data_IF_379387724335
#
_entry.id   IF_379387724335
#
_cell.length_a   1.000
_cell.length_b   1.000
_cell.length_c   1.000
_cell.angle_alpha   90.00
_cell.angle_beta   90.00
_cell.angle_gamma   90.00
#
_symmetry.space_group_name_H-M   'P 1'
#
loop_
_entity.id
_entity.type
_entity.pdbx_description
1 polymer ?
#
# COMPACT_ATOMS: atom_id res chain seq x y z
N UNK A 1 -15.43 -20.86 40.78
CA UNK A 1 -15.40 -20.86 39.12
C UNK A 1 -14.60 -20.02 39.51
N UNK A 2 -13.12 -20.28 38.94
CA UNK A 2 -11.48 -19.40 38.89
C UNK A 2 -11.96 -19.00 37.65
N UNK A 3 -11.63 -17.40 37.94
CA UNK A 3 -11.40 -16.16 36.23
C UNK A 3 -10.12 -16.49 36.18
N UNK A 4 -9.81 -17.04 34.71
CA UNK A 4 -8.73 -17.27 34.07
C UNK A 4 -8.20 -15.79 33.88
N UNK A 5 -7.49 -15.22 34.16
CA UNK A 5 -7.06 -13.72 33.73
C UNK A 5 -5.67 -14.02 32.60
N UNK A 6 -6.69 -13.82 31.66
CA UNK A 6 -5.61 -13.73 29.89
C UNK A 6 -5.15 -12.75 30.46
N UNK A 7 -3.83 -12.13 30.29
CA UNK A 7 -2.83 -11.20 30.36
C UNK A 7 -2.54 -11.19 28.76
N UNK A 8 -2.99 -9.71 28.00
CA UNK A 8 -2.47 -9.65 26.75
C UNK A 8 -1.33 -8.36 26.71
N UNK A 9 -0.10 -9.15 26.13
CA UNK A 9 0.68 -8.06 26.02
C UNK A 9 0.83 -7.50 24.74
N UNK A 10 1.22 -6.24 24.61
CA UNK A 10 1.30 -5.55 23.32
C UNK A 10 2.35 -5.05 23.41
N UNK A 11 3.06 -5.13 22.24
CA UNK A 11 4.32 -4.57 21.64
C UNK A 11 4.29 -4.04 20.50
N UNK A 12 4.77 -2.24 20.86
CA UNK A 12 4.53 -1.52 19.52
C UNK A 12 6.34 -1.39 19.29
N UNK A 13 6.68 -1.86 17.66
CA UNK A 13 7.89 -1.43 17.37
C UNK A 13 7.86 -0.51 15.96
N UNK A 14 8.76 0.38 16.35
CA UNK A 14 9.23 1.15 15.24
C UNK A 14 10.12 0.64 14.16
N UNK A 15 9.47 0.46 12.84
CA UNK A 15 10.37 0.25 11.65
C UNK A 15 11.74 1.18 11.24
N UNK A 16 11.20 2.15 11.76
CA UNK A 16 12.11 3.37 11.26
C UNK A 16 13.31 3.20 12.25
N UNK A 17 13.63 2.81 13.54
CA UNK A 17 14.42 2.48 14.24
C UNK A 17 15.76 1.86 13.84
N UNK A 18 15.08 0.76 12.93
CA UNK A 18 16.13 -0.18 12.19
C UNK A 18 16.65 0.05 10.75
N UNK A 19 15.35 0.53 10.13
CA UNK A 19 14.86 0.63 8.82
C UNK A 19 14.67 1.93 8.46
N UNK A 20 16.07 2.71 8.33
CA UNK A 20 15.86 4.68 8.83
C UNK A 20 16.12 5.09 7.30
N UNK A 21 14.86 4.06 5.72
CA UNK A 21 14.71 5.17 4.65
C UNK A 21 13.29 4.37 4.59
N UNK A 22 12.71 4.94 3.23
CA UNK A 22 11.45 4.96 2.63
C UNK A 22 11.40 3.61 2.57
N UNK A 23 10.09 2.82 2.43
CA UNK A 23 9.30 1.55 2.19
C UNK A 23 9.82 1.20 0.69
N UNK A 24 9.68 2.65 -0.35
CA UNK A 24 10.39 2.08 -1.60
C UNK A 24 11.65 1.99 -1.84
N UNK A 25 12.45 2.77 -1.34
CA UNK A 25 14.31 2.43 -1.29
C UNK A 25 14.61 0.65 -0.44
N UNK A 26 14.26 0.17 0.58
CA UNK A 26 13.85 -0.99 1.22
C UNK A 26 13.59 -1.93 -0.29
N UNK A 27 12.27 -1.83 -0.63
CA UNK A 27 11.88 -2.85 -1.48
C UNK A 27 12.80 -2.69 -3.11
N UNK A 28 13.46 -1.69 -3.38
CA UNK A 28 14.70 -1.88 -4.42
C UNK A 28 15.63 -2.81 -3.70
N UNK A 29 16.06 -2.69 -2.36
CA UNK A 29 17.46 -3.91 -2.27
C UNK A 29 16.71 -5.37 -2.21
N UNK A 30 15.37 -5.59 -2.11
CA UNK A 30 15.26 -7.25 -2.41
C UNK A 30 15.09 -7.36 -3.41
N UNK A 31 15.88 -9.01 -3.69
CA UNK A 31 15.72 -9.47 -5.10
C UNK A 31 14.61 -10.32 -5.00
N UNK A 32 14.02 -10.45 -6.68
CA UNK A 32 12.80 -11.14 -6.92
C UNK A 32 12.62 -12.50 -5.99
N UNK A 33 13.91 -13.22 -5.93
CA UNK A 33 13.21 -14.49 -5.02
C UNK A 33 13.29 -13.94 -3.30
N UNK A 34 12.99 -12.94 -2.79
CA UNK A 34 12.73 -12.66 -1.50
C UNK A 34 11.03 -12.39 -1.05
N UNK A 35 10.42 -12.45 -2.28
CA UNK A 35 9.05 -12.54 -2.61
C UNK A 35 8.03 -13.40 -2.70
N UNK A 36 8.59 -14.62 -1.97
CA UNK A 36 7.88 -15.79 -1.66
C UNK A 36 6.44 -15.70 -1.52
N UNK A 37 5.76 -14.95 -0.13
CA UNK A 37 4.53 -15.04 0.13
C UNK A 37 3.85 -14.00 -1.05
N UNK A 38 4.47 -13.33 -1.84
CA UNK A 38 3.84 -12.71 -2.60
C UNK A 38 2.94 -13.53 -3.51
N UNK A 39 4.69 -14.22 -4.13
CA UNK A 39 4.59 -15.11 -5.43
C UNK A 39 3.74 -16.49 -4.94
N UNK A 40 3.32 -16.46 -3.92
CA UNK A 40 2.26 -17.94 -3.42
C UNK A 40 1.12 -17.41 -3.59
N UNK A 41 0.70 -15.69 -4.01
CA UNK A 41 -0.73 -15.32 -3.57
C UNK A 41 -1.21 -14.48 -4.87
N UNK A 42 0.26 -14.36 -5.87
CA UNK A 42 -0.69 -13.60 -7.02
C UNK A 42 0.41 -13.82 -8.00
N UNK A 43 -0.44 -14.05 -9.23
CA UNK A 43 -0.17 -14.73 -10.63
C UNK A 43 1.02 -13.81 -11.44
N UNK A 44 1.95 -14.77 -11.63
CA UNK A 44 3.52 -14.38 -11.59
C UNK A 44 3.80 -13.23 -13.17
N UNK A 45 2.69 -13.11 -13.94
CA UNK A 45 2.65 -12.18 -15.15
C UNK A 45 2.03 -10.68 -14.13
N UNK A 46 1.52 -10.74 -13.13
CA UNK A 46 1.28 -9.45 -12.06
C UNK A 46 2.05 -8.85 -11.28
N UNK A 47 3.06 -10.15 -10.45
CA UNK A 47 3.77 -9.56 -9.64
C UNK A 47 5.06 -8.15 -9.43
N UNK A 48 4.88 -8.24 -10.95
CA UNK A 48 6.05 -6.75 -11.35
C UNK A 48 5.17 -5.52 -10.96
N UNK A 49 3.78 -5.24 -11.17
CA UNK A 49 2.82 -4.12 -10.39
C UNK A 49 2.60 -3.75 -9.10
N UNK A 50 2.90 -5.10 -8.27
CA UNK A 50 3.35 -4.99 -7.02
C UNK A 50 4.55 -4.55 -6.30
N UNK A 51 5.87 -5.53 -6.85
CA UNK A 51 6.79 -4.57 -6.23
C UNK A 51 7.15 -3.09 -6.33
N UNK A 52 6.16 -2.42 -6.00
CA UNK A 52 6.55 -1.25 -6.27
C UNK A 52 4.89 -0.27 -5.77
N UNK A 53 5.65 0.60 -4.11
CA UNK A 53 4.46 1.43 -3.59
C UNK A 53 3.40 1.91 -4.52
N UNK A 54 2.64 2.06 -4.17
CA UNK A 54 1.17 2.31 -5.35
C UNK A 54 1.18 3.95 -4.11
N UNK A 55 0.79 4.84 -5.23
CA UNK A 55 0.32 5.70 -4.55
C UNK A 55 -1.37 5.84 -4.28
N UNK A 56 -1.37 7.15 -2.94
CA UNK A 56 -2.34 6.78 -2.13
C UNK A 56 -3.10 7.83 -2.22
N UNK A 57 -4.42 8.61 -2.21
CA UNK A 57 -4.95 9.53 -1.82
C UNK A 57 -5.61 9.86 -0.36
N UNK A 58 -4.24 10.11 0.29
CA UNK A 58 -4.88 10.23 1.41
C UNK A 58 -6.16 11.30 2.30
N UNK A 59 -5.52 12.49 1.85
CA UNK A 59 -6.81 13.77 1.44
C UNK A 59 -8.01 13.19 0.91
N UNK A 60 -8.23 12.57 0.44
CA UNK A 60 -9.59 12.05 -0.20
C UNK A 60 -10.31 10.65 0.97
N UNK A 61 -9.64 10.05 1.56
CA UNK A 61 -10.02 8.83 1.89
C UNK A 61 -10.62 9.03 3.18
N UNK A 62 -11.35 10.44 3.29
CA UNK A 62 -11.38 10.69 4.75
C UNK A 62 -12.64 10.59 5.65
N UNK A 63 -13.02 8.90 5.60
CA UNK A 63 -14.24 7.96 5.93
C UNK A 63 -14.14 7.03 5.34
N UNK A 64 -14.80 5.95 6.29
CA UNK A 64 -14.87 4.94 5.90
C UNK A 64 -15.70 4.78 4.92
N UNK A 65 -17.18 5.52 4.28
CA UNK A 65 -17.54 4.99 2.87
C UNK A 65 -16.45 5.14 1.46
N UNK A 66 -15.56 5.82 1.36
CA UNK A 66 -14.78 5.89 0.11
C UNK A 66 -14.36 4.65 0.12
N UNK A 67 -14.42 3.61 1.00
CA UNK A 67 -13.26 2.12 0.58
C UNK A 67 -14.94 1.38 -0.29
N UNK A 68 -15.66 1.59 -0.13
CA UNK A 68 -16.76 0.92 -1.04
C UNK A 68 -17.02 1.45 -2.55
N UNK A 69 -16.16 2.77 -2.42
CA UNK A 69 -16.23 3.29 -3.79
C UNK A 69 -15.24 2.15 -5.16
N UNK A 70 -16.03 2.08 -6.17
CA UNK A 70 -15.36 0.98 -6.84
C UNK A 70 -14.68 1.85 -8.61
N UNK A 71 -14.53 3.12 -8.05
CA UNK A 71 -13.42 4.34 -9.00
C UNK A 71 -12.28 4.26 -8.35
N UNK A 72 -11.55 4.28 -9.30
CA UNK A 72 -10.24 4.94 -9.45
C UNK A 72 -9.97 6.37 -9.15
N UNK A 73 -9.85 7.19 -7.61
CA UNK A 73 -9.99 8.64 -7.75
C UNK A 73 -9.51 9.32 -8.53
N UNK A 74 -9.68 10.61 -8.86
CA UNK A 74 -9.63 11.39 -9.80
C UNK A 74 -7.73 11.89 -9.52
N UNK A 75 -7.25 12.06 -10.41
CA UNK A 75 -5.58 12.69 -10.21
C UNK A 75 -5.27 13.66 -9.17
N UNK A 76 -6.52 14.94 -9.24
CA UNK A 76 -6.67 15.76 -8.27
C UNK A 76 -6.97 15.60 -6.93
N UNK A 77 -7.15 13.99 -6.89
CA UNK A 77 -7.39 13.90 -5.00
C UNK A 77 -6.28 13.21 -4.42
N UNK A 78 -5.34 12.97 -5.25
CA UNK A 78 -4.11 12.52 -5.06
C UNK A 78 -2.68 14.14 -4.33
N UNK A 79 -3.02 14.93 -4.35
CA UNK A 79 -2.87 16.48 -3.27
C UNK A 79 -2.17 15.87 -2.12
N UNK A 80 -0.96 15.83 -1.55
CA UNK A 80 -0.41 15.51 -0.57
C UNK A 80 -0.21 16.91 0.41
N UNK A 81 -0.97 17.06 1.27
CA UNK A 81 -0.73 18.18 2.23
C UNK A 81 0.53 17.97 2.98
N UNK A 82 0.96 16.88 3.49
CA UNK A 82 2.21 16.58 4.23
C UNK A 82 3.32 17.21 3.76
N UNK A 83 3.55 16.82 2.22
CA UNK A 83 4.57 17.21 1.20
C UNK A 83 4.55 18.22 0.30
N UNK A 84 3.05 18.74 0.42
CA UNK A 84 2.74 19.61 -0.43
C UNK A 84 2.90 19.76 -1.82
N UNK A 85 2.39 18.32 -2.17
CA UNK A 85 3.09 17.81 -3.66
C UNK A 85 1.46 17.44 -4.28
N UNK A 86 2.22 16.93 -5.17
CA UNK A 86 1.04 16.48 -6.26
C UNK A 86 1.66 14.91 -6.79
N UNK A 87 1.01 14.10 -7.30
CA UNK A 87 1.42 12.85 -7.49
C UNK A 87 2.06 12.74 -9.12
N UNK A 88 2.83 12.46 -9.87
CA UNK A 88 3.44 12.44 -10.73
C UNK A 88 2.31 12.08 -11.70
N UNK A 89 2.57 12.42 -13.24
CA UNK A 89 1.92 11.76 -14.50
C UNK A 89 1.97 10.27 -14.28
N UNK A 90 3.27 9.57 -14.21
CA UNK A 90 3.66 8.55 -14.49
C UNK A 90 3.06 7.70 -13.35
N UNK A 91 3.02 8.05 -11.94
CA UNK A 91 2.56 7.17 -10.92
C UNK A 91 1.24 7.19 -10.69
N UNK A 92 0.49 7.82 -11.65
CA UNK A 92 -1.36 7.77 -11.89
C UNK A 92 -1.66 7.53 -13.10
N UNK A 93 -0.56 6.88 -13.78
CA UNK A 93 -0.90 6.00 -15.16
C UNK A 93 -0.84 4.69 -14.61
N UNK A 94 0.37 4.20 -13.78
CA UNK A 94 0.52 3.13 -12.88
C UNK A 94 -0.72 3.00 -12.23
N UNK A 95 -1.12 4.00 -11.63
CA UNK A 95 -2.21 3.39 -10.40
C UNK A 95 -2.81 2.98 -11.10
N UNK A 96 -3.40 3.05 -12.67
CA UNK A 96 -4.68 3.10 -13.52
C UNK A 96 -4.60 1.58 -14.24
N UNK A 97 -3.19 1.49 -14.56
CA UNK A 97 -3.02 -0.06 -14.57
C UNK A 97 -2.69 -0.71 -13.63
N UNK A 98 -2.67 -1.12 -12.61
CA UNK A 98 -2.88 -1.93 -11.83
C UNK A 98 -4.66 -1.45 -11.29
N UNK A 99 -4.89 -0.47 -11.29
CA UNK A 99 -6.81 -0.76 -10.91
C UNK A 99 -7.40 -1.47 -12.22
N UNK A 100 -7.02 -1.63 -13.41
CA UNK A 100 -7.28 -2.08 -14.55
C UNK A 100 -7.17 -3.89 -14.57
N UNK A 101 -5.40 -4.12 -13.95
CA UNK A 101 -5.36 -5.31 -13.96
C UNK A 101 -5.87 -6.38 -12.89
N UNK A 102 -6.05 -5.88 -12.28
CA UNK A 102 -6.47 -6.49 -11.00
C UNK A 102 -8.29 -6.00 -10.71
N UNK A 103 -8.68 -5.56 -11.57
CA UNK A 103 -10.05 -5.48 -11.76
C UNK A 103 -10.68 -5.23 -10.33
N UNK A 104 -9.90 -3.82 -9.61
CA UNK A 104 -10.05 -3.64 -8.68
C UNK A 104 -11.91 -2.75 -8.84
N UNK A 105 -12.81 -2.99 -9.84
CA UNK A 105 -14.22 -2.48 -9.76
C UNK A 105 -15.17 -2.94 -9.86
N UNK A 106 -15.10 -4.72 -9.25
CA UNK A 106 -16.17 -5.50 -9.25
C UNK A 106 -15.69 -7.04 -8.94
#
# INVERSE_FOLDING_TARGET
MKENNVTVSLQFIDSFQFLPTSLQKLVHNLKDSDFNILKQNVSQDKIHLLLRKVIYPYEYVDNFQKFSEIVLPPVSAFYSTLSGERVSAEDYERAKNVWSTFKMKE
#
